data_IF_767368359104
#
_entry.id   IF_767368359104
#
_cell.length_a   1.000
_cell.length_b   1.000
_cell.length_c   1.000
_cell.angle_alpha   90.00
_cell.angle_beta   90.00
_cell.angle_gamma   90.00
#
_symmetry.space_group_name_H-M   'P 1'
#
loop_
_entity.id
_entity.type
_entity.pdbx_description
1 polymer ?
#
# COMPACT_ATOMS: atom_id res chain seq x y z
N UNK A 1 10.98 -14.67 13.38
CA UNK A 1 11.66 -13.97 12.34
C UNK A 1 12.48 -13.22 13.66
N UNK A 2 12.59 -11.91 14.20
CA UNK A 2 12.10 -10.79 14.80
C UNK A 2 13.38 -10.85 16.23
N UNK A 3 12.95 -12.20 16.90
CA UNK A 3 13.21 -12.01 18.43
C UNK A 3 15.01 -12.65 18.51
N UNK A 4 15.74 -12.73 17.52
CA UNK A 4 17.04 -12.83 17.28
C UNK A 4 17.87 -12.46 16.23
N UNK A 5 19.12 -11.99 16.34
CA UNK A 5 20.17 -11.25 15.14
C UNK A 5 19.65 -12.61 14.47
N UNK A 6 20.15 -13.83 14.82
CA UNK A 6 20.46 -14.42 13.13
C UNK A 6 19.52 -14.69 12.51
N UNK A 7 18.33 -14.40 13.41
CA UNK A 7 16.71 -14.58 12.57
C UNK A 7 16.31 -13.78 11.41
N UNK A 8 16.86 -12.37 12.07
CA UNK A 8 16.64 -11.10 11.35
C UNK A 8 17.60 -11.51 10.00
N UNK A 9 18.96 -11.40 10.05
CA UNK A 9 19.74 -11.45 9.08
C UNK A 9 19.64 -12.66 8.21
N UNK A 10 19.23 -14.00 8.49
CA UNK A 10 18.62 -14.69 7.99
C UNK A 10 17.50 -14.80 7.07
N UNK A 11 16.77 -14.03 7.52
CA UNK A 11 15.47 -13.55 6.87
C UNK A 11 16.28 -12.23 5.27
N UNK A 12 16.76 -11.13 6.32
CA UNK A 12 17.10 -10.03 5.02
C UNK A 12 17.73 -10.94 3.86
N UNK A 13 18.76 -11.82 4.51
CA UNK A 13 19.26 -12.81 3.33
C UNK A 13 18.31 -13.44 2.20
N UNK A 14 17.67 -14.18 2.42
CA UNK A 14 16.86 -14.32 1.90
C UNK A 14 15.44 -13.54 0.94
N UNK A 15 15.52 -12.20 2.17
CA UNK A 15 14.61 -11.17 1.13
C UNK A 15 15.03 -10.75 -0.04
N UNK A 16 16.46 -10.61 -0.13
CA UNK A 16 17.38 -9.83 -1.14
C UNK A 16 17.27 -10.98 -1.95
N UNK A 17 17.78 -11.94 -2.05
CA UNK A 17 17.49 -12.78 -2.80
C UNK A 17 16.74 -13.22 -3.74
N UNK A 18 15.24 -13.48 -2.67
CA UNK A 18 13.74 -13.34 -3.33
C UNK A 18 13.66 -12.23 -4.21
N UNK A 19 13.60 -11.04 -4.18
CA UNK A 19 13.70 -9.44 -4.47
C UNK A 19 14.26 -9.60 -5.79
N UNK A 20 15.59 -9.55 -5.49
CA UNK A 20 16.51 -9.88 -6.96
C UNK A 20 15.87 -10.99 -7.75
N UNK A 21 15.83 -12.41 -7.59
CA UNK A 21 15.55 -13.24 -8.44
C UNK A 21 14.17 -13.32 -9.29
N UNK A 22 13.11 -12.25 -8.64
CA UNK A 22 12.02 -11.87 -9.03
C UNK A 22 11.98 -10.65 -9.79
N UNK A 23 13.03 -10.38 -9.77
CA UNK A 23 12.91 -8.46 -10.45
C UNK A 23 11.90 -7.78 -9.63
N UNK A 24 11.38 -7.98 -8.08
CA UNK A 24 11.02 -7.02 -7.17
C UNK A 24 11.84 -5.46 -7.19
N UNK A 25 11.35 -4.43 -7.08
CA UNK A 25 12.25 -3.12 -6.71
C UNK A 25 12.08 -3.17 -4.99
N UNK A 26 11.73 -3.87 -4.94
CA UNK A 26 11.51 -3.50 -3.08
C UNK A 26 10.50 -4.91 -1.90
N UNK A 27 10.34 -4.48 -0.62
CA UNK A 27 10.16 -5.28 0.44
C UNK A 27 8.84 -4.45 1.00
N UNK A 28 7.69 -4.17 0.99
CA UNK A 28 6.35 -3.96 1.64
C UNK A 28 6.04 -5.19 2.97
N UNK A 29 7.19 -4.57 4.50
CA UNK A 29 6.70 -5.10 5.45
C UNK A 29 4.64 -4.76 5.76
N UNK A 30 3.97 -5.55 5.83
CA UNK A 30 2.75 -6.01 6.64
C UNK A 30 2.52 -6.66 7.54
N UNK A 31 3.09 -6.33 8.74
CA UNK A 31 3.03 -7.16 10.59
C UNK A 31 1.75 -6.40 10.97
N UNK A 32 0.77 -7.50 11.49
CA UNK A 32 -0.28 -6.87 11.67
C UNK A 32 -0.62 -7.68 13.30
N UNK A 33 0.02 -7.36 14.21
CA UNK A 33 0.45 -6.21 14.74
C UNK A 33 1.90 -6.00 15.52
N UNK A 34 2.95 -5.65 15.77
CA UNK A 34 4.12 -5.88 16.89
C UNK A 34 3.16 -5.37 17.65
N UNK A 35 3.47 -6.16 18.92
CA UNK A 35 3.35 -5.93 20.52
C UNK A 35 1.59 -6.00 20.37
N UNK A 36 1.10 -6.52 19.84
CA UNK A 36 -0.36 -7.01 19.49
C UNK A 36 -0.80 -8.59 18.72
N UNK A 37 -2.13 -9.25 18.79
CA UNK A 37 -2.34 -10.63 18.37
C UNK A 37 -0.76 -11.79 18.89
N UNK A 38 -0.69 -11.73 20.28
CA UNK A 38 0.55 -12.89 20.76
C UNK A 38 1.75 -12.36 20.26
N UNK A 39 1.84 -10.98 19.36
CA UNK A 39 3.65 -10.36 19.14
C UNK A 39 3.63 -9.84 20.85
N UNK A 40 4.88 -9.99 21.59
CA UNK A 40 4.91 -9.61 22.62
C UNK A 40 5.69 -7.78 22.76
N UNK A 41 5.63 -7.19 23.81
CA UNK A 41 5.30 -5.93 24.00
C UNK A 41 6.71 -5.58 23.03
N UNK A 42 7.94 -6.18 23.38
CA UNK A 42 9.46 -6.05 23.23
C UNK A 42 9.55 -6.34 21.78
N UNK A 43 8.49 -6.39 20.85
CA UNK A 43 8.61 -6.58 19.21
C UNK A 43 8.61 -5.21 18.59
N UNK A 44 7.62 -4.28 19.71
CA UNK A 44 7.93 -2.90 18.94
C UNK A 44 9.78 -2.50 18.74
N UNK A 45 10.37 -2.48 19.52
CA UNK A 45 11.98 -2.21 19.12
C UNK A 45 12.59 -3.37 18.24
N UNK A 46 12.12 -4.91 18.23
CA UNK A 46 12.55 -5.41 17.34
C UNK A 46 12.14 -5.35 16.28
N UNK A 47 10.84 -4.72 15.64
CA UNK A 47 10.49 -4.05 14.27
C UNK A 47 11.18 -3.07 13.99
N UNK A 48 11.70 -1.97 15.02
CA UNK A 48 12.43 -0.99 14.61
C UNK A 48 14.20 -1.63 14.22
N UNK A 49 14.21 -2.53 14.59
CA UNK A 49 15.69 -3.28 14.65
C UNK A 49 15.73 -3.84 13.09
N UNK A 50 14.56 -4.26 12.77
CA UNK A 50 14.57 -5.58 11.53
C UNK A 50 14.38 -4.28 10.63
N UNK A 51 13.95 -2.85 10.60
CA UNK A 51 13.74 -1.78 9.67
C UNK A 51 14.87 -1.35 9.57
N UNK A 52 15.62 -0.96 10.14
CA UNK A 52 17.10 -0.56 10.05
C UNK A 52 17.83 -1.23 8.98
N UNK A 53 17.78 -2.87 10.20
CA UNK A 53 18.64 -3.86 9.38
C UNK A 53 18.61 -4.05 8.42
N UNK A 54 16.85 -4.27 7.11
CA UNK A 54 16.83 -4.12 6.14
C UNK A 54 17.13 -3.29 5.45
N UNK A 55 16.58 -1.39 5.59
CA UNK A 55 17.95 -0.30 4.95
C UNK A 55 19.05 -0.40 4.97
N UNK A 56 19.57 -0.85 5.65
CA UNK A 56 21.06 -1.28 5.72
C UNK A 56 21.77 -1.69 4.61
N UNK A 57 20.94 -3.83 4.98
CA UNK A 57 21.48 -4.33 3.87
C UNK A 57 20.92 -4.19 2.30
N UNK A 58 20.45 -3.50 2.32
CA UNK A 58 19.76 -3.20 0.77
C UNK A 58 20.81 -1.99 0.19
N UNK A 59 21.31 -1.07 1.20
CA UNK A 59 21.86 -0.15 0.82
C UNK A 59 23.01 -0.75 0.37
N UNK A 60 23.73 -1.58 0.84
CA UNK A 60 24.94 -2.71 1.02
C UNK A 60 24.84 -3.02 -0.60
N UNK A 61 23.61 -4.34 -0.51
CA UNK A 61 23.68 -5.12 -2.02
C UNK A 61 23.91 -4.06 -3.43
N UNK A 62 22.92 -3.00 -2.66
CA UNK A 62 22.92 -1.65 -4.17
C UNK A 62 24.57 -1.58 -4.47
N UNK A 63 25.34 -1.24 -3.27
CA UNK A 63 26.79 -0.77 -3.83
C UNK A 63 28.09 -2.00 -3.98
N UNK A 64 27.66 -2.84 -3.66
CA UNK A 64 28.28 -4.45 -3.98
C UNK A 64 27.98 -4.53 -5.15
N UNK A 65 26.71 -5.16 -5.86
CA UNK A 65 26.20 -5.06 -6.55
C UNK A 65 26.33 -4.68 -8.00
N UNK A 66 26.51 -2.94 -7.38
CA UNK A 66 26.02 -2.24 -8.50
C UNK A 66 24.76 -1.76 -9.47
N UNK A 67 23.99 -2.58 -8.37
CA UNK A 67 22.25 -2.07 -8.54
C UNK A 67 21.38 -0.89 -7.86
N UNK A 68 20.37 -0.41 -8.50
CA UNK A 68 19.64 0.41 -7.98
C UNK A 68 19.24 -0.68 -6.72
N UNK A 69 19.41 0.77 -5.60
CA UNK A 69 19.15 0.11 -4.47
C UNK A 69 17.34 -0.54 -4.10
N UNK A 70 16.81 -1.53 -3.46
CA UNK A 70 15.56 -2.01 -3.30
C UNK A 70 14.69 -0.79 -2.24
N UNK A 71 13.69 -0.81 -2.40
CA UNK A 71 12.66 -0.43 -1.91
C UNK A 71 12.40 -0.61 -0.65
N UNK A 72 12.34 0.11 0.34
CA UNK A 72 11.34 -0.55 1.59
C UNK A 72 10.72 -0.09 1.86
N UNK A 73 9.31 -0.59 2.53
CA UNK A 73 7.93 0.49 2.95
C UNK A 73 7.04 -0.56 3.77
N UNK A 74 6.51 0.04 4.56
CA UNK A 74 5.50 -0.71 5.30
C UNK A 74 3.94 -0.53 5.57
N UNK A 75 3.52 -1.43 5.61
CA UNK A 75 1.88 -1.40 6.02
C UNK A 75 1.60 -1.09 7.56
N UNK A 76 1.11 0.11 8.36
CA UNK A 76 0.99 0.48 9.67
C UNK A 76 -0.61 1.09 9.93
N UNK A 77 -0.67 0.41 11.40
CA UNK A 77 -1.87 1.00 12.04
C UNK A 77 -2.20 2.27 11.58
N UNK A 78 -3.45 2.11 11.72
CA UNK A 78 -3.95 3.84 12.06
C UNK A 78 -4.60 4.58 13.60
N UNK A 79 -5.43 3.16 14.43
CA UNK A 79 -5.38 3.56 16.06
C UNK A 79 -4.21 3.85 16.54
N UNK A 80 -4.47 5.03 16.85
CA UNK A 80 -3.27 5.52 18.16
C UNK A 80 -2.92 4.40 19.06
N UNK A 81 -3.63 3.73 19.54
CA UNK A 81 -3.52 2.94 20.54
C UNK A 81 -2.48 1.65 20.04
N UNK A 82 -3.23 1.34 18.93
CA UNK A 82 -2.21 0.39 18.12
C UNK A 82 -0.46 1.32 17.71
N UNK A 83 -0.69 2.22 17.46
CA UNK A 83 1.04 3.11 16.81
C UNK A 83 1.76 2.98 17.76
N UNK A 84 1.51 3.80 19.02
CA UNK A 84 1.96 3.92 20.53
C UNK A 84 2.41 2.21 20.81
N UNK A 85 2.13 1.45 20.79
CA UNK A 85 2.11 -0.50 21.34
C UNK A 85 3.12 -0.70 19.79
N UNK A 86 3.31 -0.58 18.61
CA UNK A 86 3.74 -1.53 18.01
C UNK A 86 5.59 -0.81 17.05
N UNK A 87 4.75 0.94 17.34
CA UNK A 87 6.13 1.58 16.55
C UNK A 87 6.80 2.58 17.17
N UNK A 88 7.85 2.31 17.16
CA UNK A 88 9.09 3.50 17.22
C UNK A 88 8.77 5.03 15.80
N UNK A 89 8.14 5.61 15.95
CA UNK A 89 7.97 6.29 15.06
C UNK A 89 8.80 7.15 13.75
N UNK A 90 9.36 8.04 14.74
CA UNK A 90 10.61 8.27 14.57
C UNK A 90 11.85 7.16 14.16
N UNK A 91 12.00 6.62 14.56
CA UNK A 91 12.95 5.61 14.33
C UNK A 91 12.63 4.81 12.78
N UNK A 92 11.55 4.66 12.42
CA UNK A 92 11.36 3.65 11.52
C UNK A 92 10.71 4.32 10.40
N UNK A 93 10.57 5.61 10.85
CA UNK A 93 9.98 6.64 9.18
C UNK A 93 11.26 7.09 8.58
N UNK A 94 12.75 7.56 9.66
CA UNK A 94 14.27 7.31 8.79
C UNK A 94 14.42 6.34 7.48
N UNK A 95 14.79 4.80 7.97
CA UNK A 95 15.14 4.39 7.60
C UNK A 95 13.90 3.26 5.78
N UNK A 96 12.87 3.86 6.44
CA UNK A 96 11.57 3.78 5.51
C UNK A 96 11.47 4.41 4.34
N UNK A 97 11.20 4.40 2.91
CA UNK A 97 11.24 5.00 1.80
C UNK A 97 9.76 5.52 1.98
N UNK A 98 8.95 4.90 2.38
CA UNK A 98 7.32 5.56 2.51
C UNK A 98 6.82 4.55 3.20
N UNK A 99 5.27 4.65 3.93
CA UNK A 99 5.04 4.06 5.32
C UNK A 99 3.28 4.28 4.48
N UNK A 100 2.85 3.02 4.57
CA UNK A 100 1.14 2.77 4.04
C UNK A 100 0.63 3.30 4.99
N UNK A 101 0.21 4.16 5.58
CA UNK A 101 -0.81 4.11 7.41
C UNK A 101 -2.58 3.70 6.44
N UNK A 102 -2.74 2.54 6.68
CA UNK A 102 -3.91 1.66 6.75
C UNK A 102 -5.17 2.37 7.50
N UNK A 103 -5.53 3.53 7.05
CA UNK A 103 -7.01 4.63 7.33
C UNK A 103 -8.46 4.22 7.03
N UNK A 104 -8.47 2.94 7.27
CA UNK A 104 -9.68 2.07 7.05
C UNK A 104 -9.96 0.97 7.83
N UNK A 105 -11.18 0.59 8.13
CA UNK A 105 -11.52 -0.57 9.11
C UNK A 105 -11.47 0.03 10.27
N UNK A 106 -12.21 1.45 10.59
CA UNK A 106 -12.13 2.15 11.71
C UNK A 106 -13.43 1.44 12.67
N UNK A 107 -14.58 1.33 11.81
CA UNK A 107 -15.53 0.51 12.12
C UNK A 107 -15.91 -0.25 11.40
N UNK A 108 -16.74 -1.40 11.94
CA UNK A 108 -17.19 -2.37 11.25
C UNK A 108 -18.23 -3.24 11.95
N UNK A 109 -18.66 -4.61 11.49
CA UNK A 109 -20.04 -5.40 12.27
C UNK A 109 -18.99 -5.57 13.16
N UNK A 110 -17.87 -5.62 13.80
CA UNK A 110 -17.57 -6.30 15.21
C UNK A 110 -18.65 -5.19 16.42
N UNK A 111 -18.62 -4.60 15.85
CA UNK A 111 -19.96 -3.22 16.82
C UNK A 111 -20.71 -3.64 16.95
N UNK A 112 -22.12 -3.19 18.15
CA UNK A 112 -23.51 -3.28 18.25
C UNK A 112 -24.12 -1.90 17.06
N UNK A 113 -23.22 -0.97 16.51
CA UNK A 113 -23.86 0.34 15.85
C UNK A 113 -22.98 0.05 14.71
N UNK A 114 -24.03 0.91 13.81
CA UNK A 114 -23.28 1.58 12.57
C UNK A 114 -21.92 2.48 12.30
N UNK A 115 -21.08 2.13 11.75
CA UNK A 115 -20.22 3.11 11.45
C UNK A 115 -19.30 2.81 10.25
N UNK A 116 -18.43 4.43 10.22
CA UNK A 116 -18.15 4.23 8.69
C UNK A 116 -16.58 3.38 8.90
N UNK A 117 -16.24 2.68 7.28
CA UNK A 117 -15.18 1.97 7.67
C UNK A 117 -13.90 2.74 7.65
N UNK A 118 -14.38 4.15 6.60
CA UNK A 118 -12.76 5.22 6.45
C UNK A 118 -13.29 6.46 6.64
N UNK A 119 -13.63 7.34 7.74
CA UNK A 119 -14.38 8.26 8.17
C UNK A 119 -12.85 9.51 7.89
N UNK A 120 -13.46 10.58 7.69
CA UNK A 120 -11.97 11.59 7.44
C UNK A 120 -12.12 12.39 9.07
N UNK A 121 -12.83 12.48 9.68
CA UNK A 121 -13.30 13.16 10.89
C UNK A 121 -13.82 12.14 11.81
N UNK A 122 -13.72 12.86 12.78
CA UNK A 122 -14.94 12.45 13.61
C UNK A 122 -16.22 12.96 13.70
N UNK A 123 -17.38 12.50 13.82
CA UNK A 123 -18.79 12.71 14.31
C UNK A 123 -18.92 12.76 15.75
N UNK A 124 -20.14 13.83 15.79
CA UNK A 124 -20.91 14.27 17.17
C UNK A 124 -21.35 13.39 18.02
N UNK A 125 -21.46 12.05 17.27
CA UNK A 125 -22.26 10.85 18.10
C UNK A 125 -20.85 9.84 18.10
N UNK A 126 -19.58 10.02 17.90
CA UNK A 126 -18.54 9.49 18.63
C UNK A 126 -18.23 9.48 19.79
N UNK A 127 -17.65 8.48 21.24
CA UNK A 127 -17.91 8.61 22.06
C UNK A 127 -16.21 7.91 22.52
N UNK A 128 -15.83 8.11 23.74
CA UNK A 128 -14.79 7.00 24.14
C UNK A 128 -14.06 7.09 23.46
N UNK A 129 -12.93 5.94 23.11
CA UNK A 129 -11.89 6.19 21.80
C UNK A 129 -12.16 6.15 20.76
N UNK A 130 -13.91 6.02 20.10
CA UNK A 130 -14.34 6.12 18.56
C UNK A 130 -13.72 7.37 18.43
N UNK A 131 -13.59 8.83 19.19
CA UNK A 131 -13.52 9.94 18.83
C UNK A 131 -12.17 9.95 18.00
N UNK A 132 -11.07 9.27 17.81
CA UNK A 132 -10.02 9.38 17.70
C UNK A 132 -9.93 8.06 16.49
N UNK A 133 -10.86 7.41 16.19
CA UNK A 133 -11.06 6.40 14.91
C UNK A 133 -11.32 6.98 13.50
N UNK A 134 -10.60 7.59 13.25
CA UNK A 134 -10.78 8.90 11.70
C UNK A 134 -9.34 9.05 11.11
N UNK A 135 -9.34 8.90 9.88
CA UNK A 135 -7.73 9.78 9.66
C UNK A 135 -7.63 10.97 10.08
N UNK A 136 -8.06 11.87 10.28
CA UNK A 136 -7.74 13.03 10.37
C UNK A 136 -6.96 12.67 11.92
N UNK A 137 -7.43 12.13 12.72
CA UNK A 137 -6.89 11.68 14.46
C UNK A 137 -5.62 10.92 14.14
N UNK A 138 -5.65 10.05 12.90
CA UNK A 138 -4.72 8.57 12.93
C UNK A 138 -3.10 9.42 12.45
N UNK A 139 -3.56 10.46 11.23
CA UNK A 139 -2.69 10.67 10.82
C UNK A 139 -1.65 11.76 11.27
N UNK A 140 -2.38 12.62 12.16
CA UNK A 140 -1.70 13.71 12.92
C UNK A 140 -1.14 13.26 14.18
N UNK A 141 -1.69 12.23 14.62
CA UNK A 141 -0.99 11.28 15.53
C UNK A 141 0.79 10.62 15.45
N UNK A 142 0.48 10.13 13.70
CA UNK A 142 1.92 9.12 13.48
C UNK A 142 2.71 10.83 12.93
N UNK A 143 2.50 11.91 12.75
CA UNK A 143 3.04 12.89 12.34
C UNK A 143 3.84 13.66 13.68
N UNK A 144 2.91 13.83 15.18
CA UNK A 144 3.01 14.35 16.14
C UNK A 144 3.97 13.11 16.92
N UNK A 145 4.05 11.56 16.37
CA UNK A 145 5.05 10.99 17.20
C UNK A 145 6.55 11.25 15.89
N UNK A 146 6.90 11.90 14.88
CA UNK A 146 7.71 12.09 14.24
C UNK A 146 7.93 11.64 13.01
N UNK A 147 6.80 11.30 12.04
CA UNK A 147 6.91 10.55 11.05
C UNK A 147 6.70 11.89 9.75
N UNK A 148 7.89 12.18 8.79
CA UNK A 148 8.25 13.12 7.86
C UNK A 148 6.63 12.87 7.44
N UNK A 149 5.97 13.94 6.86
CA UNK A 149 4.42 13.93 6.33
C UNK A 149 5.07 13.50 4.41
N UNK A 150 5.98 13.92 3.95
CA UNK A 150 6.28 13.57 2.43
C UNK A 150 6.61 11.62 2.34
N UNK A 151 6.54 10.96 3.87
CA UNK A 151 7.04 10.02 3.72
C UNK A 151 5.48 9.07 3.99
N UNK A 152 4.56 9.78 4.83
CA UNK A 152 3.12 8.67 4.72
C UNK A 152 2.39 8.79 3.51
N UNK A 153 1.43 7.86 3.07
CA UNK A 153 0.72 7.79 2.38
C UNK A 153 -0.61 7.29 3.29
N UNK A 154 -1.48 8.17 2.50
CA UNK A 154 -2.81 7.84 3.19
C UNK A 154 -3.90 6.68 2.29
N UNK A 155 -4.28 5.94 2.89
CA UNK A 155 -5.26 4.61 2.79
C UNK A 155 -6.29 5.13 2.36
N UNK A 156 -6.85 4.83 0.77
CA UNK A 156 -7.94 4.54 0.16
C UNK A 156 -8.19 3.22 0.40
N UNK A 157 -9.88 2.91 0.99
CA UNK A 157 -10.21 1.60 0.50
C UNK A 157 -11.30 1.45 -0.75
N UNK A 158 -11.26 0.66 -1.57
CA UNK A 158 -12.29 0.21 -2.60
C UNK A 158 -13.42 -0.79 -2.19
N UNK A 159 -13.65 -0.59 -0.51
CA UNK A 159 -15.11 -1.67 -0.49
C UNK A 159 -15.27 -0.79 0.78
N UNK A 160 -16.27 -1.29 1.43
CA UNK A 160 -17.14 -0.83 2.27
C UNK A 160 -17.12 -2.07 2.96
N UNK A 161 -17.39 -2.04 4.89
CA UNK A 161 -18.14 -2.45 5.70
C UNK A 161 -19.09 -2.52 6.29
N UNK A 162 -20.03 -3.44 6.02
CA UNK A 162 -21.70 -3.58 5.87
C UNK A 162 -21.97 -4.10 7.36
N UNK A 163 -23.25 -3.78 7.37
CA UNK A 163 -24.34 -3.92 9.01
C UNK A 163 -25.59 -4.59 8.09
N UNK A 164 -25.74 -5.40 9.67
CA UNK A 164 -27.65 -5.50 9.84
C UNK A 164 -28.22 -4.61 10.85
N UNK A 165 -29.14 -4.08 10.31
CA UNK A 165 -29.83 -2.97 11.15
C UNK A 165 -31.01 -3.87 11.92
N UNK A 166 -31.13 -3.49 13.37
CA UNK A 166 -32.49 -4.16 13.90
C UNK A 166 -33.32 -3.42 13.64
N UNK A 167 -33.61 -2.50 14.04
CA UNK A 167 -34.52 -1.31 13.71
C UNK A 167 -34.90 -0.47 12.33
N UNK A 168 -35.91 0.78 12.23
CA UNK A 168 -35.95 1.18 11.05
C UNK A 168 -35.20 2.63 11.05
N UNK A 169 -34.16 2.63 12.31
CA UNK A 169 -33.03 3.59 12.37
C UNK A 169 -31.70 3.01 11.05
N UNK A 170 -31.73 3.74 10.37
CA UNK A 170 -30.41 3.89 9.65
C UNK A 170 -29.65 4.99 9.11
N UNK A 171 -29.34 6.06 10.51
CA UNK A 171 -27.83 6.59 10.43
C UNK A 171 -27.32 6.13 11.31
N UNK A 172 -26.20 6.91 10.91
CA UNK A 172 -24.61 6.47 11.68
C UNK A 172 -25.13 6.20 13.25
N UNK A 173 -24.34 5.32 13.76
CA UNK A 173 -24.96 4.83 15.09
C UNK A 173 -25.98 4.17 15.87
N UNK A 174 -26.68 3.87 14.43
CA UNK A 174 -28.07 3.15 14.51
C UNK A 174 -27.97 1.50 14.99
N UNK A 175 -28.68 1.38 16.01
CA UNK A 175 -28.21 -0.27 16.21
C UNK A 175 -28.39 -0.86 15.16
N UNK A 176 -27.26 -1.83 14.81
CA UNK A 176 -27.02 -3.78 14.98
C UNK A 176 -26.69 -4.64 14.88
N UNK A 177 -26.76 -5.66 14.70
CA UNK A 177 -26.64 -6.66 15.49
C UNK A 177 -25.47 -8.23 14.19
N UNK A 178 -24.53 -7.53 14.40
CA UNK A 178 -23.43 -8.43 12.85
C UNK A 178 -23.40 -7.55 11.61
N UNK A 179 -22.73 -8.36 10.59
CA UNK A 179 -22.81 -7.98 9.40
C UNK A 179 -23.90 -7.86 7.90
N UNK A 180 -24.30 -7.42 7.28
CA UNK A 180 -24.94 -7.47 6.12
C UNK A 180 -24.52 -9.00 5.63
N UNK A 181 -25.49 -9.38 4.56
CA UNK A 181 -25.19 -10.93 4.27
C UNK A 181 -24.10 -10.19 2.92
N UNK A 182 -23.07 -11.81 2.90
CA UNK A 182 -22.16 -11.89 1.69
C UNK A 182 -22.60 -11.19 0.41
N UNK A 183 -21.74 -9.77 -0.02
CA UNK A 183 -21.53 -9.86 -1.56
C UNK A 183 -21.36 -11.27 -2.75
N UNK A 184 -22.09 -11.23 -3.80
CA UNK A 184 -21.64 -11.80 -4.52
C UNK A 184 -20.83 -12.81 -5.21
N UNK A 185 -19.88 -11.55 -5.09
CA UNK A 185 -18.58 -12.01 -5.38
C UNK A 185 -17.28 -12.00 -4.29
N UNK A 186 -17.25 -10.97 -3.22
CA UNK A 186 -16.01 -11.16 -2.02
C UNK A 186 -16.33 -11.91 -1.10
N UNK A 187 -18.19 -13.05 -1.19
CA UNK A 187 -18.46 -14.14 -0.01
C UNK A 187 -18.01 -13.67 1.07
N UNK A 188 -17.84 -12.45 1.51
CA UNK A 188 -17.54 -12.34 2.88
C UNK A 188 -18.63 -11.52 3.27
N UNK A 189 -19.49 -12.29 4.64
CA UNK A 189 -20.37 -11.23 5.47
C UNK A 189 -19.82 -10.11 6.07
N UNK A 190 -20.11 -8.78 5.81
CA UNK A 190 -19.99 -7.83 6.66
C UNK A 190 -18.61 -6.55 5.87
N UNK A 191 -18.71 -7.15 4.36
CA UNK A 191 -17.73 -6.51 3.33
C UNK A 191 -17.97 -6.69 2.33
N UNK A 192 -18.24 -5.59 1.58
CA UNK A 192 -18.27 -5.10 0.18
C UNK A 192 -17.41 -5.02 -0.42
N UNK A 193 -17.15 -5.12 -1.79
CA UNK A 193 -16.38 -4.52 -2.89
C UNK A 193 -16.69 -3.07 -3.83
N UNK A 194 -15.98 -1.75 -3.72
CA UNK A 194 -16.84 -1.19 -4.47
C UNK A 194 -17.81 -1.62 -5.70
N UNK A 195 -17.18 -2.19 -6.51
CA UNK A 195 -18.46 -2.71 -7.50
C UNK A 195 -19.44 -3.41 -7.03
N UNK A 196 -19.47 -3.99 -5.70
CA UNK A 196 -20.64 -4.80 -4.98
C UNK A 196 -21.57 -3.72 -4.60
N UNK A 197 -21.17 -2.60 -4.52
CA UNK A 197 -21.62 -1.52 -3.73
C UNK A 197 -22.26 -0.43 -4.52
N UNK A 198 -21.57 -0.34 -5.55
CA UNK A 198 -22.39 -0.04 -7.05
C UNK A 198 -23.62 -0.61 -7.25
N UNK A 199 -23.75 -1.73 -7.16
CA UNK A 199 -25.23 -2.49 -7.77
C UNK A 199 -26.15 -2.60 -6.95
N UNK A 200 -25.36 -2.55 -5.51
CA UNK A 200 -26.63 -2.16 -4.29
C UNK A 200 -27.46 -0.68 -3.98
N UNK A 201 -26.16 0.29 -4.45
CA UNK A 201 -26.55 1.61 -4.57
C UNK A 201 -27.86 1.94 -5.60
N UNK A 202 -28.01 1.34 -6.61
CA UNK A 202 -29.26 1.09 -7.91
C UNK A 202 -30.36 1.21 -6.87
N UNK A 203 -30.65 0.86 -5.83
CA UNK A 203 -31.92 0.35 -5.45
C UNK A 203 -31.99 0.93 -3.84
N UNK A 204 -30.98 1.04 -3.53
CA UNK A 204 -30.66 1.41 -2.09
C UNK A 204 -31.04 3.37 -1.76
N UNK A 205 -31.09 3.98 -0.52
CA UNK A 205 -30.83 4.96 -0.16
C UNK A 205 -29.81 5.16 0.32
N UNK A 206 -29.29 6.10 -0.42
CA UNK A 206 -27.54 6.84 -0.56
C UNK A 206 -27.56 8.49 0.45
N UNK A 207 -26.72 8.17 1.40
CA UNK A 207 -27.08 10.18 2.72
C UNK A 207 -25.55 9.62 2.54
N UNK A 208 -24.79 11.20 2.98
CA UNK A 208 -23.51 11.65 3.07
C UNK A 208 -23.57 11.64 4.45
N UNK A 209 -22.39 11.84 5.19
CA UNK A 209 -22.36 12.31 6.55
C UNK A 209 -21.45 13.04 6.58
N UNK A 210 -21.88 14.67 6.83
CA UNK A 210 -21.18 15.79 6.35
C UNK A 210 -19.94 16.11 7.69
N UNK A 211 -20.48 15.49 8.64
CA UNK A 211 -19.47 15.46 9.37
C UNK A 211 -17.99 14.83 9.17
N UNK A 212 -18.02 13.69 8.64
CA UNK A 212 -17.28 12.59 8.54
C UNK A 212 -16.67 12.60 7.24
N UNK A 213 -17.15 13.55 6.11
CA UNK A 213 -17.11 13.03 4.76
C UNK A 213 -16.85 12.27 3.91
N UNK A 214 -17.95 11.12 4.06
CA UNK A 214 -18.24 10.00 3.75
C UNK A 214 -19.76 9.63 3.28
N UNK A 215 -19.62 8.81 2.17
CA UNK A 215 -21.10 8.05 2.15
C UNK A 215 -21.65 7.15 3.15
N UNK A 216 -22.87 6.52 3.13
CA UNK A 216 -23.30 5.38 3.26
C UNK A 216 -24.77 5.16 2.32
N UNK A 217 -24.92 4.06 2.52
CA UNK A 217 -25.94 3.24 1.55
C UNK A 217 -27.02 2.38 2.61
N UNK A 218 -28.30 2.42 2.40
CA UNK A 218 -28.87 1.46 3.05
C UNK A 218 -30.15 0.72 1.86
N UNK A 219 -30.72 -0.34 2.65
CA UNK A 219 -31.64 -1.08 1.50
C UNK A 219 -32.34 -2.08 2.42
N UNK A 220 -33.26 -1.90 2.83
CA UNK A 220 -34.09 -3.29 3.72
C UNK A 220 -33.35 -2.96 4.99
N UNK A 221 -32.77 -4.27 5.96
CA UNK A 221 -31.71 -4.55 6.63
C UNK A 221 -30.59 -3.94 6.80
N UNK A 222 -29.73 -3.91 5.34
CA UNK A 222 -28.41 -3.90 5.06
C UNK A 222 -28.06 -2.08 4.83
N UNK A 223 -26.63 -2.16 5.75
CA UNK A 223 -26.46 -0.81 6.05
C UNK A 223 -24.85 -0.92 5.33
N UNK A 224 -24.14 -0.01 4.50
CA UNK A 224 -23.10 0.03 3.87
C UNK A 224 -22.15 1.31 4.09
N UNK A 225 -20.76 1.22 4.55
CA UNK A 225 -19.82 2.79 4.56
C UNK A 225 -19.03 2.01 3.57
N UNK A 226 -19.32 3.00 2.84
CA UNK A 226 -17.96 2.80 1.93
C UNK A 226 -17.28 4.69 1.66
N UNK A 227 -16.12 4.32 0.74
CA UNK A 227 -16.19 5.70 -0.12
C UNK A 227 -16.44 5.75 -1.44
N UNK A 228 -16.76 6.70 -2.15
CA UNK A 228 -16.98 7.00 -3.57
C UNK A 228 -15.74 8.67 -4.02
N UNK A 229 -16.28 8.81 -5.13
CA UNK A 229 -15.45 9.83 -5.74
C UNK A 229 -15.46 11.44 -5.12
N UNK A 230 -16.51 11.36 -4.80
CA UNK A 230 -16.64 12.52 -3.66
C UNK A 230 -16.16 12.18 -2.36
N UNK A 231 -15.86 11.34 -1.62
CA UNK A 231 -15.38 11.17 -0.30
C UNK A 231 -13.61 11.02 -0.69
N UNK A 232 -14.05 10.48 -1.98
CA UNK A 232 -11.87 10.71 -2.50
C UNK A 232 -11.26 12.07 -2.74
N UNK A 233 -12.42 12.65 -2.98
CA UNK A 233 -11.69 14.02 -3.99
C UNK A 233 -11.38 15.14 -2.14
N UNK A 234 -12.52 14.39 -1.49
CA UNK A 234 -12.62 15.06 0.26
C UNK A 234 -10.78 14.86 0.99
N UNK A 235 -10.59 13.60 0.77
CA UNK A 235 -9.54 12.92 1.62
C UNK A 235 -8.16 13.14 0.39
N UNK A 236 -8.16 13.08 -0.53
CA UNK A 236 -6.89 14.02 -1.24
C UNK A 236 -6.43 15.87 -1.44
N UNK A 237 -8.11 16.19 -0.96
CA UNK A 237 -7.93 17.71 -0.88
C UNK A 237 -7.31 17.85 1.18
N UNK A 238 -7.65 16.90 1.61
CA UNK A 238 -7.45 16.91 2.77
C UNK A 238 -5.40 16.77 3.20
N UNK A 239 -5.06 15.85 2.39
CA UNK A 239 -4.15 15.22 2.40
C UNK A 239 -2.87 15.86 1.64
N UNK A 240 -3.20 16.63 0.52
CA UNK A 240 -2.56 17.85 0.29
C UNK A 240 -2.16 18.93 1.14
N UNK A 241 -3.64 19.28 1.60
CA UNK A 241 -3.29 20.20 2.74
C UNK A 241 -2.67 19.93 3.79
N UNK A 242 -2.19 18.73 4.32
CA UNK A 242 -1.31 18.64 5.36
C UNK A 242 -0.05 17.84 4.71
N UNK A 243 0.33 18.20 3.56
CA UNK A 243 1.47 17.98 2.45
C UNK A 243 1.99 16.51 2.91
N UNK A 244 1.37 15.33 2.49
CA UNK A 244 1.32 14.17 2.75
C UNK A 244 2.26 13.17 1.19
N UNK A 245 3.10 12.27 1.24
CA UNK A 245 3.81 11.81 0.22
C UNK A 245 2.86 11.50 -0.80
N UNK A 246 1.64 11.12 -0.35
CA UNK A 246 0.90 10.61 -1.65
C UNK A 246 -0.13 9.56 -1.04
N UNK A 247 -1.04 8.73 -1.75
CA UNK A 247 -1.70 7.97 -1.40
C UNK A 247 -1.86 6.52 -1.73
N UNK A 248 -2.25 5.27 -0.72
CA UNK A 248 -2.23 3.99 -1.69
C UNK A 248 -3.20 3.22 -1.40
N UNK A 249 -3.58 2.90 -2.11
CA UNK A 249 -5.07 1.85 -1.89
C UNK A 249 -4.98 0.87 -1.85
N UNK A 250 -6.52 0.17 -1.29
CA UNK A 250 -6.66 -1.33 -0.87
C UNK A 250 -8.24 -1.59 -1.54
N UNK A 251 -8.35 -2.35 -2.60
CA UNK A 251 -6.80 -2.96 -3.60
C UNK A 251 -7.37 -2.27 -4.72
N UNK A 252 -6.88 -2.92 -6.21
CA UNK A 252 -7.13 -2.62 -7.02
C UNK A 252 -8.09 -3.75 -7.41
N UNK A 253 -8.25 -4.93 -7.38
CA UNK A 253 -9.17 -5.88 -7.47
C UNK A 253 -10.50 -5.93 -6.91
N UNK A 254 -11.02 -4.78 -5.89
CA UNK A 254 -12.23 -4.33 -5.38
C UNK A 254 -12.65 -2.78 -6.15
N UNK A 255 -11.70 -1.88 -6.67
CA UNK A 255 -12.58 -1.00 -7.49
C UNK A 255 -13.38 -1.93 -8.66
N UNK A 256 -13.95 -0.95 -9.31
CA UNK A 256 -14.64 -1.78 -10.86
C UNK A 256 -13.49 -1.76 -11.71
N UNK A 257 -12.63 -2.96 -11.59
CA UNK A 257 -11.58 -2.40 -12.46
C UNK A 257 -11.90 -3.64 -13.80
N UNK A 258 -13.30 -3.64 -14.09
CA UNK A 258 -13.47 -4.25 -15.50
C UNK A 258 -14.42 -2.96 -16.38
N UNK A 259 -15.03 -2.46 -15.78
CA UNK A 259 -16.08 -1.00 -15.74
C UNK A 259 -17.11 -2.01 -16.01
N UNK A 260 -17.80 -2.58 -15.32
CA UNK A 260 -18.89 -3.28 -15.63
C UNK A 260 -20.03 -2.98 -14.86
N UNK A 261 -19.78 -2.55 -13.36
CA UNK A 261 -20.94 -2.48 -13.05
C UNK A 261 -21.69 -1.20 -12.30
N UNK A 262 -20.36 0.02 -12.26
CA UNK A 262 -20.74 1.24 -11.88
C UNK A 262 -21.24 2.00 -13.03
N UNK A 263 -21.01 1.75 -14.52
CA UNK A 263 -21.46 2.84 -15.19
C UNK A 263 -20.10 3.90 -15.01
N UNK A 264 -19.35 3.64 -14.99
CA UNK A 264 -18.18 4.68 -14.61
C UNK A 264 -16.30 4.71 -15.50
N UNK A 265 -16.61 3.69 -16.03
CA UNK A 265 -15.47 3.10 -17.03
C UNK A 265 -14.55 1.78 -16.06
N UNK A 266 -13.55 2.20 -16.89
CA UNK A 266 -12.60 1.26 -15.58
C UNK A 266 -11.61 1.70 -14.36
N UNK A 267 -11.42 1.15 -13.15
CA UNK A 267 -10.98 1.36 -12.01
C UNK A 267 -11.52 3.29 -12.14
N UNK A 268 -12.79 3.42 -11.58
CA UNK A 268 -13.49 5.11 -11.29
C UNK A 268 -12.86 5.29 -10.24
N UNK A 269 -12.85 4.52 -8.73
CA UNK A 269 -11.96 5.39 -7.64
C UNK A 269 -10.71 5.49 -8.44
N UNK A 270 -10.15 4.35 -8.64
CA UNK A 270 -8.37 4.27 -8.80
C UNK A 270 -8.01 5.32 -9.54
N UNK A 271 -8.42 5.78 -10.69
CA UNK A 271 -8.28 6.67 -11.93
C UNK A 271 -8.97 8.35 -11.33
N UNK A 272 -9.95 8.72 -10.67
CA UNK A 272 -10.25 9.66 -9.58
C UNK A 272 -9.11 10.07 -8.96
N UNK A 273 -8.05 8.85 -8.54
CA UNK A 273 -7.38 9.47 -7.88
C UNK A 273 -6.04 9.77 -8.26
N UNK A 274 -5.57 9.18 -9.50
CA UNK A 274 -4.68 9.79 -10.46
C UNK A 274 -4.61 10.97 -11.18
N UNK A 275 -5.87 11.20 -11.19
CA UNK A 275 -6.10 12.80 -12.32
C UNK A 275 -5.23 14.11 -11.14
N UNK A 276 -4.68 14.63 -11.81
CA UNK A 276 -3.93 15.41 -11.52
C UNK A 276 -4.17 15.82 -10.29
N UNK A 277 -3.67 15.86 -9.13
CA UNK A 277 -3.15 16.42 -7.79
C UNK A 277 -2.85 17.42 -7.81
N UNK A 278 -2.30 18.51 -7.13
CA UNK A 278 -1.93 19.57 -7.05
C UNK A 278 -1.10 19.72 -6.69
N UNK A 279 -0.60 18.81 -5.74
CA UNK A 279 0.71 17.73 -5.34
C UNK A 279 1.93 18.02 -6.09
N UNK A 280 2.72 19.60 -5.27
CA UNK A 280 4.15 19.56 -5.74
C UNK A 280 5.18 18.27 -5.49
N UNK A 281 5.92 17.83 -6.45
CA UNK A 281 6.47 17.16 -5.98
C UNK A 281 7.74 17.26 -5.10
N UNK A 282 7.17 16.87 -3.84
CA UNK A 282 7.81 17.05 -2.88
C UNK A 282 9.54 16.75 -3.14
N UNK A 283 10.37 17.54 -3.12
CA UNK A 283 11.92 16.93 -3.29
C UNK A 283 12.74 16.47 -2.57
N UNK A 284 11.87 15.30 -1.96
CA UNK A 284 12.80 13.85 -1.56
C UNK A 284 13.60 13.71 -3.17
N UNK A 285 14.74 13.60 -2.72
CA UNK A 285 15.45 13.15 -3.99
C UNK A 285 15.34 12.12 -4.23
N UNK A 286 14.21 12.28 -5.40
CA UNK A 286 13.80 11.00 -6.12
C UNK A 286 15.05 10.15 -5.89
N UNK A 287 14.97 8.38 -5.16
CA UNK A 287 15.33 7.77 -4.99
C UNK A 287 17.08 7.70 -5.93
N UNK A 288 18.63 7.50 -5.54
CA UNK A 288 18.88 7.92 -7.05
C UNK A 288 19.36 6.68 -7.33
N UNK A 289 18.23 6.78 -8.07
CA UNK A 289 18.08 5.29 -9.57
C UNK A 289 19.30 6.14 -10.66
N UNK A 290 20.48 5.82 -10.20
CA UNK A 290 21.60 5.64 -10.83
C UNK A 290 21.39 4.59 -11.73
N UNK A 291 20.96 5.60 -13.20
CA UNK A 291 20.67 5.07 -14.64
C UNK A 291 21.41 4.20 -14.59
N UNK A 292 20.60 2.54 -14.55
CA UNK A 292 21.31 0.94 -15.11
C UNK A 292 22.35 1.31 -16.32
N UNK A 293 23.63 1.72 -16.01
CA UNK A 293 24.29 1.88 -17.48
C UNK A 293 23.89 0.71 -18.36
N UNK A 294 23.66 -0.51 -17.96
CA UNK A 294 23.01 -1.45 -18.77
C UNK A 294 21.88 -1.26 -19.45
N UNK A 295 20.74 -0.73 -18.64
CA UNK A 295 19.59 -0.05 -19.38
C UNK A 295 19.44 0.25 -20.71
N UNK A 296 20.68 1.29 -20.80
CA UNK A 296 20.63 2.42 -21.55
C UNK A 296 21.40 1.73 -23.05
N UNK A 297 22.11 0.50 -22.71
CA UNK A 297 23.43 0.22 -23.50
C UNK A 297 22.75 -0.40 -24.94
N UNK A 298 21.40 -0.38 -25.45
CA UNK A 298 20.74 -0.55 -26.59
C UNK A 298 20.06 0.74 -26.90
N UNK A 299 20.18 2.01 -26.60
CA UNK A 299 19.89 2.95 -26.82
C UNK A 299 20.64 3.50 -28.12
N UNK A 300 19.84 3.78 -29.24
CA UNK A 300 20.26 3.74 -30.93
C UNK A 300 21.60 3.07 -31.29
N UNK A 301 21.23 1.90 -30.77
CA UNK A 301 21.95 0.75 -31.49
C UNK A 301 20.93 -0.46 -32.07
N UNK A 302 21.58 -1.09 -33.48
CA UNK A 302 20.45 -1.85 -33.71
C UNK A 302 19.92 -3.17 -32.70
N UNK A 303 19.30 -3.97 -33.21
CA UNK A 303 18.62 -5.44 -32.96
C UNK A 303 19.85 -6.44 -33.01
N UNK A 304 20.43 -7.24 -32.11
CA UNK A 304 21.53 -8.12 -32.04
C UNK A 304 21.81 -8.11 -30.78
N UNK A 305 23.03 -9.32 -30.92
CA UNK A 305 23.72 -9.66 -29.78
C UNK A 305 24.84 -8.53 -29.47
N UNK A 306 25.25 -8.07 -28.31
CA UNK A 306 26.24 -7.62 -28.36
C UNK A 306 27.61 -8.29 -26.81
N UNK A 307 29.10 -7.98 -26.97
CA UNK A 307 29.68 -8.28 -26.02
C UNK A 307 29.06 -7.63 -24.87
N UNK A 308 29.19 -8.25 -23.65
CA UNK A 308 29.49 -7.59 -22.08
C UNK A 308 30.96 -7.82 -21.86
N UNK A 309 31.84 -6.57 -21.81
CA UNK A 309 33.36 -6.27 -21.80
C UNK A 309 33.46 -6.24 -19.82
N UNK A 310 32.09 -6.60 -19.27
CA UNK A 310 32.32 -6.38 -18.06
C UNK A 310 31.95 -7.66 -17.60
N UNK A 311 31.50 -8.84 -18.28
CA UNK A 311 31.19 -9.91 -17.31
C UNK A 311 31.04 -10.83 -19.15
N UNK A 312 32.15 -11.41 -19.55
CA UNK A 312 32.50 -12.55 -20.88
C UNK A 312 31.47 -13.81 -20.59
N UNK A 313 30.98 -14.11 -19.47
CA UNK A 313 29.73 -15.43 -19.24
C UNK A 313 28.55 -14.52 -19.49
N UNK A 314 28.14 -13.52 -20.15
CA UNK A 314 26.86 -12.52 -20.37
C UNK A 314 27.55 -12.03 -21.55
N UNK A 315 25.89 -11.69 -22.01
CA UNK A 315 25.91 -10.97 -23.29
C UNK A 315 24.79 -10.00 -23.25
N UNK A 316 24.84 -8.64 -24.64
CA UNK A 316 23.36 -8.05 -24.15
C UNK A 316 22.54 -8.14 -25.52
N UNK A 317 21.16 -8.56 -25.58
CA UNK A 317 20.56 -8.42 -26.68
C UNK A 317 19.54 -7.36 -26.57
N UNK A 318 19.67 -6.84 -27.96
CA UNK A 318 18.94 -5.34 -28.49
C UNK A 318 18.33 -5.87 -29.00
N UNK A 319 16.49 -5.17 -28.35
CA UNK A 319 16.01 -5.29 -29.28
C UNK A 319 15.11 -4.10 -29.34
N UNK A 320 14.49 -3.57 -30.09
CA UNK A 320 13.71 -2.22 -30.48
C UNK A 320 14.34 -1.10 -29.40
N UNK A 321 15.59 -1.10 -29.44
CA UNK A 321 15.97 -0.21 -28.36
C UNK A 321 16.22 -0.32 -26.83
N UNK A 322 15.51 -1.53 -26.40
CA UNK A 322 15.62 -2.08 -24.72
C UNK A 322 16.91 -3.12 -25.10
N UNK A 323 17.48 -3.05 -23.40
CA UNK A 323 18.72 -3.75 -23.24
C UNK A 323 18.10 -4.59 -22.79
N UNK A 324 18.33 -6.16 -22.70
CA UNK A 324 18.32 -7.51 -22.35
C UNK A 324 19.41 -8.24 -21.90
N UNK A 325 19.88 -8.31 -20.62
CA UNK A 325 21.03 -9.00 -20.62
C UNK A 325 21.12 -10.85 -20.14
N UNK A 326 22.09 -11.46 -21.08
CA UNK A 326 21.57 -12.81 -21.31
C UNK A 326 22.75 -13.43 -20.38
N UNK A 327 22.83 -14.94 -20.52
CA UNK A 327 23.87 -15.56 -19.79
C UNK A 327 24.34 -17.00 -20.36
N UNK A 328 25.48 -16.96 -20.88
CA UNK A 328 25.56 -18.17 -21.28
C UNK A 328 25.29 -19.41 -20.70
N UNK A 329 25.89 -20.41 -21.17
CA UNK A 329 25.33 -21.57 -20.20
C UNK A 329 27.17 -22.38 -19.46
N UNK A 330 26.91 -22.52 -18.39
CA UNK A 330 27.76 -22.66 -17.23
C UNK A 330 29.05 -23.22 -17.90
N UNK A 331 30.38 -22.75 -17.82
CA UNK A 331 31.47 -22.90 -18.62
C UNK A 331 32.07 -22.10 -19.90
N UNK A 332 31.15 -21.82 -20.45
CA UNK A 332 30.65 -20.99 -21.72
C UNK A 332 31.33 -19.04 -21.62
N UNK A 333 31.79 -18.77 -22.48
CA UNK A 333 31.65 -17.20 -22.67
C UNK A 333 31.21 -16.56 -24.03
N UNK A 334 31.12 -15.48 -23.58
CA UNK A 334 30.34 -15.12 -25.19
C UNK A 334 31.30 -14.42 -26.32
N UNK A 335 31.45 -15.01 -27.26
CA UNK A 335 32.21 -14.34 -28.47
C UNK A 335 31.71 -13.44 -29.86
N UNK A 336 32.16 -12.43 -29.66
CA UNK A 336 31.52 -11.03 -30.53
C UNK A 336 31.17 -11.81 -31.88
N UNK A 337 32.47 -12.67 -32.51
CA UNK A 337 32.42 -13.22 -33.70
C UNK A 337 31.92 -13.74 -34.33
N UNK A 338 31.21 -14.95 -33.09
CA UNK A 338 30.26 -15.90 -33.95
C UNK A 338 28.70 -15.17 -33.25
N UNK A 339 28.77 -14.20 -32.75
CA UNK A 339 27.08 -13.80 -31.75
C UNK A 339 26.95 -15.16 -30.85
N UNK A 340 27.84 -15.51 -30.56
CA UNK A 340 27.34 -17.06 -29.69
C UNK A 340 28.22 -17.27 -28.33
N UNK A 341 27.51 -17.86 -27.51
CA UNK A 341 28.62 -18.30 -26.38
C UNK A 341 29.72 -19.67 -26.64
N UNK A 342 30.45 -19.51 -26.59
CA UNK A 342 31.66 -21.02 -26.78
C UNK A 342 32.70 -20.98 -25.54
N UNK A 343 33.38 -22.40 -26.28
CA UNK A 343 34.34 -22.35 -24.98
C UNK A 343 35.36 -21.13 -24.93
N UNK A 344 36.05 -21.20 -23.79
CA UNK A 344 36.66 -20.31 -23.31
C UNK A 344 38.51 -20.04 -24.51
#
# INVERSE_FOLDING_TARGET
>A
VVARPEGRAAFIRSAISYLRTHNFDGLNLAWEYPGQNGSPSSDKERFTLLVTELSKAFEDDAKDNRKTQLLLSANVASFRSTIDRAYEVEKIAHPLDFINVMTYDYHGHWEGVTGQNSPLYRSSVDSGSHVHHNINSSISHWLALGAPSEKLLLGFPTYGRTYRLTTGASGLGAPSNGPADAGPYTRTAGFWSFYEICNFDSGAIVEWIPEQEVPYATYGSSWVGYDDKRSYSSKVQWMTNNNLGGAHVWTLDMDDFGGYFCADGTYPLINHLRMPSPLTPTTTKAPTTTRDPVAEFCSGRPNGLYENVSDKTTYFQCFQGNTYLQRCQSGLIYWDSCKCCNWP
#
